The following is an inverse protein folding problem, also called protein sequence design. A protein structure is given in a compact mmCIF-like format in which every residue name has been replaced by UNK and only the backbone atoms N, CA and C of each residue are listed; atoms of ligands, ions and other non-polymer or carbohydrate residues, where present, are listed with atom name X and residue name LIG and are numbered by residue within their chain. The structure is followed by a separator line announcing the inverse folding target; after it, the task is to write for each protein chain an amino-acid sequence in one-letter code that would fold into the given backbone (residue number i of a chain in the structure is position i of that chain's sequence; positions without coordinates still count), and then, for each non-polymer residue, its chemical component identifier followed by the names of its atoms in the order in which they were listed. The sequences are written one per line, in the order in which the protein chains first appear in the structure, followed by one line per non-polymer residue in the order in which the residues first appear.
data_IF_149016371000
#
_entry.id   IF_149016371000
#
_cell.length_a   1.000
_cell.length_b   1.000
_cell.length_c   1.000
_cell.angle_alpha   90.00
_cell.angle_beta   90.00
_cell.angle_gamma   90.00
#
_symmetry.space_group_name_H-M   'P 1'
#
loop_
_entity.id
_entity.type
_entity.pdbx_description
1 polymer ?
#
# COMPACT_ATOMS: atom_id res chain seq x y z
N UNK A 1 11.27 6.33 29.54
CA UNK A 1 10.02 6.73 29.48
C UNK A 1 9.40 7.25 27.83
N UNK A 2 9.90 6.19 27.27
CA UNK A 2 8.92 7.09 25.85
C UNK A 2 8.92 5.74 24.88
N UNK A 3 7.62 6.14 24.49
CA UNK A 3 7.11 5.49 23.29
C UNK A 3 6.53 4.26 23.25
N UNK A 4 6.00 3.85 24.15
CA UNK A 4 4.86 2.77 24.53
C UNK A 4 3.21 3.05 23.60
N UNK A 5 3.48 4.15 23.15
CA UNK A 5 2.24 4.62 22.48
C UNK A 5 2.30 4.75 21.05
N UNK A 6 3.03 4.20 20.13
CA UNK A 6 3.66 4.49 18.86
C UNK A 6 3.23 3.36 18.35
N UNK A 7 3.87 2.36 19.38
CA UNK A 7 3.78 0.80 18.46
C UNK A 7 2.58 -0.10 19.10
N UNK A 8 1.58 0.67 19.21
CA UNK A 8 -0.04 0.54 19.41
C UNK A 8 -0.52 0.82 17.97
N UNK A 9 0.10 1.09 17.00
CA UNK A 9 -0.37 1.82 15.99
C UNK A 9 -0.12 1.32 14.80
N UNK A 10 0.81 0.34 14.61
CA UNK A 10 1.10 -0.47 13.69
C UNK A 10 0.53 -1.64 13.22
N UNK A 11 0.50 -2.20 12.30
CA UNK A 11 -0.17 -3.63 11.53
C UNK A 11 0.79 -4.57 11.18
N UNK A 12 0.87 -6.11 11.92
CA UNK A 12 1.86 -6.99 11.26
C UNK A 12 0.65 -7.79 9.73
N UNK A 13 1.34 -8.40 9.68
CA UNK A 13 0.84 -9.56 8.35
C UNK A 13 -0.32 -9.81 8.83
N UNK A 14 -0.17 -10.87 9.94
CA UNK A 14 -1.31 -11.58 10.59
C UNK A 14 -2.15 -10.72 11.01
N UNK A 15 -1.93 -9.59 11.29
CA UNK A 15 -3.75 -9.07 12.17
C UNK A 15 -4.11 -8.26 10.87
N UNK A 16 -3.05 -7.62 9.93
CA UNK A 16 -3.40 -7.45 8.31
C UNK A 16 -4.79 -9.05 7.64
N UNK A 17 -4.09 -9.73 7.39
CA UNK A 17 -4.67 -10.48 7.11
C UNK A 17 -6.12 -10.98 7.79
N UNK A 18 -6.03 -10.89 9.39
CA UNK A 18 -7.33 -11.11 10.04
C UNK A 18 -8.34 -10.33 10.18
N UNK A 19 -8.13 -9.29 10.01
CA UNK A 19 -8.68 -7.68 9.37
C UNK A 19 -9.50 -8.30 7.86
N UNK A 20 -8.83 -8.41 6.90
CA UNK A 20 -9.24 -8.39 5.75
C UNK A 20 -10.43 -10.03 5.81
N UNK A 21 -10.03 -11.16 6.48
CA UNK A 21 -11.23 -11.99 6.52
C UNK A 21 -12.40 -11.56 7.21
N UNK A 22 -12.31 -10.71 8.30
CA UNK A 22 -13.25 -10.23 9.52
C UNK A 22 -14.08 -9.53 8.22
N UNK A 23 -13.74 -8.74 7.38
CA UNK A 23 -14.23 -7.57 6.14
C UNK A 23 -14.56 -8.70 5.26
N UNK A 24 -13.92 -9.74 4.95
CA UNK A 24 -14.97 -10.70 3.89
C UNK A 24 -16.30 -11.28 4.99
N UNK A 25 -16.45 -11.37 6.18
CA UNK A 25 -17.12 -12.01 7.14
C UNK A 25 -18.42 -11.17 6.85
N UNK A 26 -18.05 -9.76 7.56
CA UNK A 26 -19.13 -8.54 7.30
C UNK A 26 -19.86 -8.45 5.84
N UNK A 27 -18.88 -8.58 4.62
CA UNK A 27 -19.57 -8.69 3.14
C UNK A 27 -20.64 -9.85 3.44
N UNK A 28 -20.09 -11.06 3.77
CA UNK A 28 -20.73 -11.85 3.10
C UNK A 28 -22.18 -11.55 4.29
N UNK A 29 -22.42 -11.44 5.60
CA UNK A 29 -22.81 -11.46 6.45
C UNK A 29 -24.52 -10.34 5.82
N UNK A 30 -24.01 -9.82 4.91
CA UNK A 30 -25.00 -8.50 4.15
C UNK A 30 -24.96 -9.07 2.35
N UNK A 31 -24.66 -10.49 2.28
CA UNK A 31 -24.97 -10.60 0.74
C UNK A 31 -23.97 -9.83 -0.30
N UNK A 32 -23.29 -8.95 0.19
CA UNK A 32 -21.86 -8.27 -0.74
C UNK A 32 -21.06 -8.93 -0.72
N UNK A 33 -20.32 -8.62 -1.93
CA UNK A 33 -19.14 -8.68 -2.77
C UNK A 33 -17.85 -7.55 -3.04
N UNK A 34 -16.94 -7.36 -2.47
CA UNK A 34 -15.96 -6.41 -2.55
C UNK A 34 -14.64 -6.55 -3.05
N UNK A 35 -13.80 -6.07 -3.54
CA UNK A 35 -12.70 -6.03 -4.14
C UNK A 35 -11.98 -4.70 -3.25
N UNK A 36 -10.50 -4.98 -3.30
CA UNK A 36 -9.59 -4.20 -2.49
C UNK A 36 -8.28 -4.23 -3.55
N UNK A 37 -7.98 -3.47 -4.13
CA UNK A 37 -6.08 -2.92 -4.93
C UNK A 37 -5.36 -2.29 -3.43
N UNK A 38 -4.98 -2.73 -3.24
CA UNK A 38 -3.69 -2.61 -2.39
C UNK A 38 -2.33 -2.10 -2.79
N UNK A 39 -1.91 -0.63 -2.15
CA UNK A 39 -0.80 -0.05 -2.24
C UNK A 39 0.22 0.12 -0.97
N UNK A 40 1.44 0.88 -1.09
CA UNK A 40 2.40 1.30 -0.47
C UNK A 40 2.74 0.30 1.06
N UNK A 41 2.54 0.07 2.08
CA UNK A 41 3.64 -0.24 3.10
C UNK A 41 2.84 -1.88 3.18
N UNK A 42 1.30 -1.83 3.74
CA UNK A 42 0.70 -3.25 3.39
C UNK A 42 1.42 -4.07 1.87
N UNK A 43 1.65 -3.68 0.81
CA UNK A 43 2.16 -4.61 0.01
C UNK A 43 3.23 -4.80 0.41
N UNK A 44 4.02 -4.64 0.73
CA UNK A 44 5.35 -4.70 1.14
C UNK A 44 5.25 -5.80 2.10
N UNK A 45 4.65 -5.68 3.15
CA UNK A 45 4.27 -6.87 4.19
C UNK A 45 3.71 -8.00 3.69
N UNK A 46 2.60 -7.69 2.72
CA UNK A 46 1.49 -8.94 2.60
C UNK A 46 2.25 -9.83 1.37
N UNK A 47 2.60 -9.00 0.30
CA UNK A 47 3.28 -9.39 -0.59
C UNK A 47 4.59 -9.99 -0.46
N UNK A 48 5.67 -9.06 -0.26
CA UNK A 48 7.04 -9.08 -0.35
C UNK A 48 7.73 -10.07 1.36
N UNK A 49 7.35 -9.61 2.58
CA UNK A 49 7.33 -9.75 3.35
C UNK A 49 8.38 -8.92 3.96
N UNK A 50 9.22 -8.12 3.17
CA UNK A 50 9.89 -7.12 2.85
C UNK A 50 10.43 -6.42 4.68
N UNK A 51 8.96 -5.82 5.13
CA UNK A 51 8.60 -4.97 6.17
C UNK A 51 7.76 -6.08 7.06
N UNK A 52 8.00 -5.78 8.67
CA UNK A 52 7.08 -6.20 9.35
C UNK A 52 5.97 -5.86 10.13
N UNK A 53 5.76 -4.46 9.56
CA UNK A 53 4.80 -3.73 10.44
C UNK A 53 3.90 -2.59 9.45
N UNK A 54 3.31 -2.16 9.26
CA UNK A 54 2.51 -1.02 8.37
C UNK A 54 1.60 0.22 9.22
N UNK A 55 1.56 1.25 8.71
CA UNK A 55 0.65 2.27 9.90
C UNK A 55 -0.93 1.77 9.35
N UNK A 56 -0.69 0.61 8.70
CA UNK A 56 -2.36 1.02 8.03
C UNK A 56 -2.43 0.32 5.98
N UNK A 57 -3.02 0.41 6.09
CA UNK A 57 -3.57 -0.51 4.28
C UNK A 57 -3.99 1.04 3.32
N UNK A 58 -2.95 1.07 2.71
CA UNK A 58 -3.58 2.27 2.20
C UNK A 58 -3.86 1.44 0.72
N UNK A 59 -5.65 1.08 -0.14
CA UNK A 59 -6.22 0.52 -1.20
C UNK A 59 -7.15 1.44 -1.48
N UNK A 60 -7.54 1.41 -2.90
CA UNK A 60 -8.75 1.89 -3.49
C UNK A 60 -9.53 0.04 -3.43
N UNK A 61 -10.80 0.78 -3.04
CA UNK A 61 -12.10 -0.58 -2.54
C UNK A 61 -13.21 -0.43 -3.49
N UNK A 62 -14.34 -1.21 -3.65
CA UNK A 62 -15.57 -1.00 -3.61
C UNK A 62 -16.33 -2.27 -3.30
N UNK A 63 -17.50 -2.17 -2.61
CA UNK A 63 -18.81 -1.02 -2.44
C UNK A 63 -17.63 -0.19 -1.28
N UNK A 64 -17.47 1.13 -1.75
CA UNK A 64 -16.73 2.10 -1.05
C UNK A 64 -17.37 2.61 0.36
N UNK A 65 -19.14 2.50 0.30
CA UNK A 65 -19.44 3.08 1.79
C UNK A 65 -19.39 1.82 2.44
N UNK A 66 -19.93 0.93 1.70
CA UNK A 66 -20.46 -0.75 2.93
C UNK A 66 -18.48 -0.93 3.60
N UNK A 67 -17.59 -0.86 2.68
CA UNK A 67 -16.26 -1.60 3.65
C UNK A 67 -15.87 -0.38 4.05
N UNK A 68 -16.12 0.97 3.98
CA UNK A 68 -15.54 1.99 5.08
C UNK A 68 -16.33 1.75 6.42
N UNK A 69 -17.80 1.69 6.51
CA UNK A 69 -18.51 1.67 7.37
C UNK A 69 -18.32 0.05 8.51
N UNK A 70 -17.44 -1.49 7.61
CA UNK A 70 -17.22 -2.51 8.21
C UNK A 70 -15.73 -2.15 8.70
N UNK A 71 -15.03 -1.27 8.02
CA UNK A 71 -13.83 -1.04 8.18
C UNK A 71 -13.78 -0.77 10.02
N UNK A 72 -14.15 0.46 9.63
CA UNK A 72 -14.74 1.05 11.21
C UNK A 72 -15.10 0.22 12.52
N UNK A 73 -16.11 -0.83 11.88
CA UNK A 73 -16.32 -1.63 13.25
C UNK A 73 -15.59 -2.58 13.38
N UNK A 74 -14.50 -3.02 12.61
CA UNK A 74 -13.48 -4.03 13.03
C UNK A 74 -12.42 -3.14 13.81
N UNK A 75 -11.87 -1.83 12.85
CA UNK A 75 -10.96 -0.87 14.42
C UNK A 75 -11.68 -1.49 15.68
N UNK A 76 -12.67 -1.19 15.47
CA UNK A 76 -13.20 -1.05 17.18
C UNK A 76 -12.83 -2.42 18.02
N UNK A 77 -13.51 -3.46 17.39
CA UNK A 77 -13.83 -4.67 17.71
C UNK A 77 -12.42 -5.68 17.70
N UNK A 78 -11.30 -5.22 17.22
CA UNK A 78 -10.15 -4.99 16.92
C UNK A 78 -8.85 -4.56 17.30
N UNK A 79 -9.21 -3.30 18.07
CA UNK A 79 -8.36 -2.94 19.07
C UNK A 79 -7.24 -1.85 17.49
N UNK A 80 -8.07 -1.88 16.40
CA UNK A 80 -6.63 -1.31 15.35
C UNK A 80 -6.89 0.20 15.11
N UNK A 81 -6.03 0.74 14.64
CA UNK A 81 -6.40 2.45 13.86
C UNK A 81 -7.28 2.65 13.22
N UNK A 82 -8.13 3.76 13.50
CA UNK A 82 -9.63 3.86 12.62
C UNK A 82 -9.32 3.55 11.34
N UNK A 83 -8.47 4.45 10.92
CA UNK A 83 -8.05 4.46 9.28
C UNK A 83 -7.20 3.67 9.19
N UNK A 84 -6.98 2.05 9.84
CA UNK A 84 -6.27 1.04 9.22
C UNK A 84 -6.37 0.83 7.88
N UNK A 85 -7.41 0.78 7.32
CA UNK A 85 -8.21 0.78 5.82
C UNK A 85 -8.18 2.35 5.30
N UNK A 86 -7.61 2.68 4.24
CA UNK A 86 -7.92 4.31 4.00
C UNK A 86 -7.70 4.41 2.13
N UNK A 87 -8.45 5.11 1.20
CA UNK A 87 -7.91 5.40 -0.13
C UNK A 87 -7.71 6.66 0.43
N UNK A 88 -6.63 7.34 0.70
CA UNK A 88 -6.53 8.61 0.22
C UNK A 88 -5.13 8.45 -1.10
N UNK A 89 -4.94 7.28 -1.54
CA UNK A 89 -4.15 7.17 -2.29
C UNK A 89 -4.45 7.06 -3.72
N UNK A 90 -6.06 7.19 -3.47
CA UNK A 90 -6.46 7.79 -5.05
C UNK A 90 -6.77 8.72 -5.73
N UNK A 91 -6.18 10.08 -4.82
CA UNK A 91 -5.84 11.30 -5.90
C UNK A 91 -4.40 11.16 -5.99
N UNK A 92 -3.52 10.23 -5.81
CA UNK A 92 -2.47 10.28 -6.65
C UNK A 92 -2.10 8.78 -7.76
N UNK A 93 -3.40 8.76 -8.10
CA UNK A 93 -3.94 7.81 -9.11
C UNK A 93 -4.04 8.67 -10.48
N UNK A 94 -2.70 8.70 -11.25
CA UNK A 94 -2.74 9.23 -12.77
C UNK A 94 -3.34 8.11 -14.16
N UNK A 95 -2.91 7.29 -13.48
CA UNK A 95 -2.66 5.62 -14.37
C UNK A 95 -3.47 4.44 -13.55
N UNK A 96 -4.55 3.97 -14.31
CA UNK A 96 -5.05 2.78 -13.70
C UNK A 96 -3.74 1.57 -13.75
N UNK A 97 -3.70 1.57 -12.48
CA UNK A 97 -2.84 -0.13 -12.27
C UNK A 97 -2.99 -1.06 -12.82
N UNK A 98 -2.56 -2.16 -13.53
CA UNK A 98 -2.18 -3.51 -13.40
C UNK A 98 -1.76 -4.13 -12.10
N UNK A 99 -2.50 -5.33 -12.09
CA UNK A 99 -3.06 -5.88 -10.71
C UNK A 99 -2.51 -7.08 -10.77
N UNK A 100 -2.30 -7.71 -9.46
CA UNK A 100 -1.90 -9.31 -9.11
C UNK A 100 -3.17 -9.86 -8.08
N UNK A 101 -3.90 -11.03 -8.13
CA UNK A 101 -4.10 -11.42 -7.00
C UNK A 101 -3.89 -11.52 -5.93
N UNK A 102 -3.81 -11.06 -4.64
CA UNK A 102 -3.19 -11.73 -3.58
C UNK A 102 -4.07 -12.40 -2.72
N UNK A 103 -5.50 -12.58 -2.57
CA UNK A 103 -6.03 -13.23 -1.60
C UNK A 103 -7.68 -12.90 -2.17
N UNK A 104 -8.24 -14.55 -2.57
CA UNK A 104 -9.10 -14.47 -3.03
C UNK A 104 -10.39 -15.03 -1.65
N UNK A 105 -10.66 -14.62 -1.26
CA UNK A 105 -12.42 -15.03 -0.17
C UNK A 105 -13.41 -15.46 -0.67
N UNK A 106 -14.19 -15.70 -0.15
CA UNK A 106 -15.90 -15.84 -0.89
C UNK A 106 -16.40 -14.73 -1.35
N UNK A 107 -16.13 -13.44 0.09
CA UNK A 107 -16.83 -12.39 -0.57
C UNK A 107 -15.75 -10.82 -0.79
N UNK A 108 -14.60 -11.59 -0.47
CA UNK A 108 -13.73 -10.68 -0.86
C UNK A 108 -12.73 -10.86 -1.87
N UNK A 109 -12.40 -10.12 -2.97
CA UNK A 109 -10.94 -9.84 -3.48
C UNK A 109 -10.07 -9.00 -3.14
N UNK A 110 -8.72 -9.35 -2.77
CA UNK A 110 -7.10 -8.88 -2.49
C UNK A 110 -6.54 -8.47 -3.57
N UNK A 111 -6.32 -7.69 -4.37
CA UNK A 111 -5.23 -7.60 -5.58
C UNK A 111 -4.01 -6.47 -4.73
N UNK A 112 -3.30 -6.31 -5.28
CA UNK A 112 -2.51 -5.45 -5.32
C UNK A 112 -1.66 -4.72 -6.93
N UNK A 113 -1.03 -3.87 -7.00
CA UNK A 113 -0.76 -2.94 -7.72
C UNK A 113 0.40 -3.93 -8.10
N UNK A 114 0.97 -4.08 -9.25
CA UNK A 114 2.30 -4.42 -9.86
C UNK A 114 3.08 -3.40 -9.25
N UNK A 115 4.50 -4.27 -8.90
CA UNK A 115 5.59 -4.05 -7.68
C UNK A 115 6.35 -2.58 -8.82
N UNK A 116 6.28 -2.42 -10.29
CA UNK A 116 7.29 -0.78 -10.67
C UNK A 116 5.98 -0.11 -10.42
N UNK A 117 4.45 -0.13 -10.59
CA UNK A 117 3.83 1.08 -9.92
C UNK A 117 3.83 1.50 -8.28
N UNK A 118 4.14 0.67 -7.64
CA UNK A 118 4.18 0.69 -6.29
C UNK A 118 5.35 1.39 -6.69
N UNK A 119 6.89 1.21 -7.00
CA UNK A 119 7.99 2.02 -6.97
C UNK A 119 7.68 3.34 -7.64
N UNK A 120 6.93 3.57 -8.38
CA UNK A 120 7.01 4.72 -9.37
C UNK A 120 6.18 6.12 -8.02
N UNK A 121 5.47 5.31 -7.25
CA UNK A 121 4.51 5.94 -6.01
C UNK A 121 5.72 6.58 -5.20
N UNK A 122 6.15 5.58 -4.87
CA UNK A 122 7.37 5.65 -3.76
C UNK A 122 8.39 6.40 -4.17
N UNK A 123 8.61 7.19 -5.42
CA UNK A 123 9.51 7.81 -5.95
C UNK A 123 8.90 9.43 -5.68
N UNK A 124 7.24 9.34 -6.36
CA UNK A 124 6.78 10.16 -6.25
C UNK A 124 6.35 11.43 -5.20
N UNK A 125 6.40 10.19 -3.95
CA UNK A 125 6.28 10.57 -2.30
C UNK A 125 7.38 11.33 -2.10
N UNK A 126 8.65 10.49 -2.72
CA UNK A 126 9.95 10.50 -2.24
C UNK A 126 10.00 11.47 -0.98
N UNK A 127 9.45 10.52 0.38
CA UNK A 127 10.19 10.46 1.67
C UNK A 127 11.31 9.78 2.21
N UNK A 128 12.22 10.52 2.71
CA UNK A 128 13.90 10.22 2.49
C UNK A 128 13.38 9.71 3.89
N UNK A 129 12.88 10.47 4.66
CA UNK A 129 12.55 10.19 6.75
C UNK A 129 11.82 9.28 7.09
N UNK A 130 11.23 7.99 5.99
CA UNK A 130 10.39 6.86 6.48
C UNK A 130 11.14 5.71 5.85
N UNK A 131 10.21 4.53 5.95
CA UNK A 131 10.10 3.22 5.66
C UNK A 131 10.62 2.99 3.32
N UNK A 132 9.91 4.36 3.09
CA UNK A 132 9.88 4.51 1.59
C UNK A 132 11.33 4.39 0.84
N UNK A 133 12.17 4.86 1.59
CA UNK A 133 13.49 4.58 0.46
C UNK A 133 13.97 3.21 0.48
N UNK A 134 14.00 2.46 1.88
CA UNK A 134 14.41 1.29 1.85
C UNK A 134 13.50 0.39 1.08
N UNK A 135 11.94 0.67 0.95
CA UNK A 135 10.94 -0.04 0.41
C UNK A 135 11.42 0.25 -1.57
N UNK A 136 11.46 1.38 -1.41
CA UNK A 136 12.04 1.27 -3.12
C UNK A 136 13.19 0.78 -3.87
N UNK A 137 14.52 0.92 -2.46
CA UNK A 137 15.30 -0.40 -2.80
C UNK A 137 14.97 -1.83 -2.97
N UNK A 138 14.63 -2.33 -2.43
CA UNK A 138 13.70 -3.43 -2.28
C UNK A 138 13.34 -3.85 -3.81
N UNK A 139 12.47 -3.06 -3.95
CA UNK A 139 11.23 -3.03 -5.19
C UNK A 139 12.43 -3.06 -6.35
N UNK A 140 13.02 -1.79 -6.74
CA UNK A 140 14.32 -1.50 -7.68
C UNK A 140 15.26 -2.77 -7.93
N UNK A 141 15.86 -3.31 -7.12
CA UNK A 141 16.30 -4.84 -6.60
C UNK A 141 15.64 -5.68 -7.56
N UNK A 142 14.55 -6.04 -6.72
CA UNK A 142 13.49 -7.19 -7.36
C UNK A 142 13.16 -7.44 -8.72
N UNK A 143 13.27 -5.75 -9.49
CA UNK A 143 12.83 -5.23 -10.77
C UNK A 143 14.18 -5.90 -11.63
N UNK A 144 15.33 -5.74 -10.77
CA UNK A 144 16.50 -6.25 -11.57
C UNK A 144 17.31 -4.51 -12.45
N UNK A 145 16.84 -3.91 -11.74
CA UNK A 145 16.84 -1.81 -11.78
C UNK A 145 18.53 -1.46 -11.35
N UNK A 146 19.11 -1.47 -12.17
CA UNK A 146 20.43 -1.03 -11.89
C UNK A 146 21.10 0.19 -11.95
N UNK A 147 20.01 1.13 -12.61
CA UNK A 147 20.68 2.42 -12.67
C UNK A 147 19.58 3.12 -12.46
N UNK A 148 19.89 4.63 -12.49
CA UNK A 148 18.33 5.86 -11.94
C UNK A 148 17.80 6.10 -13.49
N UNK A 149 18.37 5.83 -14.47
CA UNK A 149 17.52 6.48 -15.88
C UNK A 149 16.42 5.04 -16.01
N UNK A 150 16.57 3.59 -15.66
CA UNK A 150 15.67 2.62 -16.03
C UNK A 150 14.63 2.81 -14.62
N UNK A 151 14.88 3.78 -13.15
CA UNK A 151 13.37 3.91 -12.53
C UNK A 151 12.93 5.53 -12.86
N UNK A 152 13.68 6.23 -13.31
CA UNK A 152 12.82 7.49 -13.89
C UNK A 152 12.03 6.55 -15.47
N UNK A 153 12.49 6.17 -16.54
CA UNK A 153 11.85 5.50 -16.97
C UNK A 153 10.33 4.79 -16.49
N UNK A 154 10.34 4.09 -15.78
CA UNK A 154 9.10 3.63 -14.81
C UNK A 154 8.31 4.83 -14.09
N UNK A 155 8.86 5.70 -13.67
CA UNK A 155 7.87 6.66 -12.86
C UNK A 155 7.59 7.02 -14.01
N UNK A 156 8.07 7.62 -14.75
CA UNK A 156 7.49 8.33 -16.08
C UNK A 156 6.22 7.63 -17.12
N UNK A 157 6.26 6.36 -16.60
CA UNK A 157 4.97 5.68 -17.39
C UNK A 157 3.73 6.13 -16.61
N UNK A 158 3.84 6.25 -15.44
CA UNK A 158 2.90 6.25 -14.45
C UNK A 158 2.93 7.79 -13.73
N UNK A 159 3.41 8.34 -13.72
CA UNK A 159 3.22 9.89 -13.23
C UNK A 159 3.99 11.07 -14.50
N UNK A 160 3.08 11.65 -14.38
CA UNK A 160 3.36 13.04 -15.52
C UNK A 160 4.34 13.63 -15.20
N UNK A 161 5.48 13.73 -16.11
CA UNK A 161 6.49 14.22 -15.90
C UNK A 161 6.41 15.59 -15.27
N UNK A 162 5.68 16.63 -15.68
CA UNK A 162 5.55 18.13 -15.62
C UNK A 162 5.24 18.28 -13.71
N UNK A 163 4.87 16.91 -13.79
CA UNK A 163 4.65 16.68 -11.84
C UNK A 163 6.01 16.40 -10.83
N UNK A 164 7.10 15.71 -11.52
CA UNK A 164 8.29 16.11 -11.27
C UNK A 164 8.99 16.83 -10.84
N UNK A 165 9.27 16.75 -9.73
CA UNK A 165 10.62 17.34 -9.02
C UNK A 165 12.27 16.93 -8.46
N UNK A 166 12.86 18.25 -8.44
CA UNK A 166 14.14 17.87 -8.25
C UNK A 166 14.14 17.19 -6.84
N UNK A 167 13.37 16.77 -5.84
CA UNK A 167 12.98 15.97 -5.14
C UNK A 167 13.16 14.59 -5.83
N UNK A 168 11.87 14.79 -6.41
CA UNK A 168 11.64 13.28 -6.58
C UNK A 168 13.26 12.56 -7.50
N UNK A 169 13.21 12.93 -8.13
CA UNK A 169 14.96 12.63 -9.35
C UNK A 169 16.23 12.61 -7.48
N UNK A 170 16.07 13.86 -6.99
CA UNK A 170 17.10 13.28 -5.51
C UNK A 170 16.61 11.82 -4.97
N UNK A 171 15.43 12.09 -4.62
CA UNK A 171 14.81 10.55 -4.23
C UNK A 171 15.24 9.45 -4.73
N UNK A 172 15.24 9.15 -6.37
CA UNK A 172 15.68 7.84 -7.42
C UNK A 172 17.22 7.89 -6.96
N UNK A 173 18.40 9.14 -7.14
CA UNK A 173 19.10 9.44 -6.85
C UNK A 173 20.05 8.09 -6.05
N UNK A 174 19.64 8.72 -4.17
CA UNK A 174 19.39 7.71 -3.44
C UNK A 174 19.11 6.36 -3.25
N UNK A 175 18.68 5.83 -4.17
CA UNK A 175 18.22 3.98 -3.84
C UNK A 175 19.56 3.77 -4.69
N UNK A 176 20.71 4.57 -5.62
CA UNK A 176 21.91 4.20 -5.67
C UNK A 176 23.35 4.24 -4.97
N UNK A 177 22.81 5.14 -4.28
CA UNK A 177 23.88 5.46 -3.08
C UNK A 177 24.12 6.48 -3.50
#
# INVERSE_FOLDING_TARGET
MMNSQNDNQRMDKEQMLKALHRLNDKLRSSDETGELILFGGAFMCLVFGSRGYTRGMDAVFEPKGSIYAYAREIAKEEGLPADWLNDGVKGWLYVEPKTDLVLQLSHLSVLAAKPEYILAMKCYAARLDTDDLNDAIVLANVLGLTDRNQVLDIVEKYIPVRLLSVKNVAFVEALFG
#
